data_IF_520728283106
#
_entry.id   IF_520728283106
#
_cell.length_a   1.000
_cell.length_b   1.000
_cell.length_c   1.000
_cell.angle_alpha   90.00
_cell.angle_beta   90.00
_cell.angle_gamma   90.00
#
_symmetry.space_group_name_H-M   'P 1'
#
loop_
_entity.id
_entity.type
_entity.pdbx_description
1 polymer ?
#
# COMPACT_ATOMS: atom_id res chain seq x y z
N UNK A 1 6.29 55.55 -56.90
CA UNK A 1 6.48 56.59 -56.11
C UNK A 1 5.28 56.85 -55.83
N UNK A 2 4.91 57.42 -54.79
CA UNK A 2 4.55 58.19 -53.73
C UNK A 2 4.19 58.23 -52.71
N UNK A 3 4.58 59.13 -51.36
CA UNK A 3 5.45 59.90 -50.55
C UNK A 3 4.55 60.42 -49.30
N UNK A 4 3.24 60.69 -48.76
CA UNK A 4 2.78 61.00 -47.69
C UNK A 4 1.98 60.14 -46.95
N UNK A 5 2.23 60.07 -45.89
CA UNK A 5 3.02 61.06 -44.39
C UNK A 5 2.65 60.25 -43.20
N UNK A 6 3.99 60.65 -42.99
CA UNK A 6 4.25 59.76 -41.11
C UNK A 6 3.86 60.86 -40.02
N UNK A 7 2.05 60.91 -39.52
CA UNK A 7 2.04 61.94 -38.36
C UNK A 7 0.43 60.86 -37.92
N UNK A 8 1.09 60.30 -36.45
CA UNK A 8 0.79 60.05 -36.06
C UNK A 8 1.35 59.41 -34.42
N UNK A 9 1.87 60.40 -33.71
CA UNK A 9 2.94 60.56 -32.60
C UNK A 9 1.51 59.41 -32.18
N UNK A 10 2.25 58.67 -30.96
CA UNK A 10 2.20 58.90 -29.16
C UNK A 10 1.36 58.99 -28.16
N UNK A 11 0.55 57.55 -27.91
CA UNK A 11 0.32 57.59 -26.38
C UNK A 11 0.01 55.73 -26.09
N UNK A 12 0.38 55.25 -25.17
CA UNK A 12 0.46 53.81 -24.45
C UNK A 12 0.89 52.98 -24.84
N UNK A 13 2.38 52.92 -24.23
CA UNK A 13 2.65 52.50 -22.90
C UNK A 13 1.43 51.93 -21.90
N UNK A 14 1.82 50.44 -21.31
CA UNK A 14 1.45 49.39 -20.51
C UNK A 14 0.36 48.86 -20.72
N UNK A 15 0.65 47.76 -21.34
CA UNK A 15 0.49 46.71 -20.20
C UNK A 15 0.78 45.50 -20.67
N UNK A 16 2.83 45.45 -20.25
CA UNK A 16 3.27 43.93 -20.00
C UNK A 16 2.90 43.52 -18.86
N UNK A 17 1.65 42.65 -19.20
CA UNK A 17 1.10 41.81 -17.94
C UNK A 17 2.20 40.51 -18.33
N UNK A 18 2.75 40.15 -17.00
CA UNK A 18 3.90 39.35 -16.93
C UNK A 18 2.78 37.97 -16.41
N UNK A 19 2.49 37.05 -18.02
CA UNK A 19 2.16 35.43 -17.68
C UNK A 19 3.17 34.98 -16.88
N UNK A 20 3.44 34.78 -15.26
CA UNK A 20 4.61 34.34 -14.50
C UNK A 20 3.64 33.90 -13.55
N UNK A 21 3.77 32.66 -13.31
CA UNK A 21 3.38 31.40 -12.64
C UNK A 21 1.88 31.65 -11.93
N UNK A 22 1.50 30.46 -12.64
CA UNK A 22 0.02 29.27 -12.18
C UNK A 22 -0.10 27.92 -12.50
N UNK A 23 1.41 27.92 -13.38
CA UNK A 23 1.54 26.41 -13.42
C UNK A 23 2.22 25.77 -12.32
N UNK A 24 1.71 26.02 -11.16
CA UNK A 24 2.21 24.93 -10.41
C UNK A 24 2.42 23.21 -10.26
N UNK A 25 3.91 22.79 -10.77
CA UNK A 25 3.83 21.37 -11.09
C UNK A 25 2.43 20.87 -10.17
N UNK A 26 1.54 20.15 -11.18
CA UNK A 26 0.35 19.35 -9.98
C UNK A 26 1.48 18.10 -9.91
N UNK A 27 1.69 18.24 -8.07
CA UNK A 27 2.11 17.39 -7.61
C UNK A 27 0.84 16.60 -7.05
N UNK A 28 0.54 15.62 -8.47
CA UNK A 28 -0.77 14.82 -8.05
C UNK A 28 -0.91 13.96 -7.24
N UNK A 29 -1.45 14.16 -6.16
CA UNK A 29 -1.26 12.99 -4.83
C UNK A 29 -0.08 12.17 -5.30
N UNK A 30 1.12 12.26 -4.89
CA UNK A 30 2.27 11.60 -4.59
C UNK A 30 1.24 10.53 -3.14
N UNK A 31 0.47 9.45 -4.01
CA UNK A 31 0.49 8.50 -2.87
C UNK A 31 1.64 8.01 -2.00
N UNK A 32 2.36 8.24 -1.53
CA UNK A 32 3.13 7.97 -0.67
C UNK A 32 2.09 6.87 0.06
N UNK A 33 2.30 5.58 -0.75
CA UNK A 33 2.03 4.59 0.33
C UNK A 33 2.24 4.67 1.69
N UNK A 34 0.79 4.59 2.51
CA UNK A 34 1.05 5.15 3.56
C UNK A 34 2.48 3.76 3.98
N UNK A 35 3.32 4.17 4.95
CA UNK A 35 4.91 2.97 5.37
C UNK A 35 4.82 1.46 5.64
N UNK A 36 3.34 1.04 5.36
CA UNK A 36 2.50 0.13 5.46
C UNK A 36 2.80 -0.64 3.71
N UNK A 37 2.37 0.05 2.90
CA UNK A 37 2.01 -0.43 1.21
C UNK A 37 4.01 -0.88 0.81
N UNK A 38 4.77 0.22 1.51
CA UNK A 38 6.05 0.30 0.75
C UNK A 38 6.98 -1.46 1.56
N UNK A 39 6.37 -1.83 2.64
CA UNK A 39 6.77 -3.04 2.99
C UNK A 39 6.50 -4.37 1.83
N UNK A 40 5.26 -4.41 2.16
CA UNK A 40 5.06 -5.60 1.55
C UNK A 40 5.07 -5.87 -0.42
N UNK A 41 5.97 -4.73 -0.96
CA UNK A 41 6.22 -4.56 -2.38
C UNK A 41 7.16 -5.66 -2.38
N UNK A 42 8.38 -5.33 -1.20
CA UNK A 42 9.69 -5.78 -1.53
C UNK A 42 9.28 -6.82 -0.92
N UNK A 43 9.00 -7.96 -0.52
CA UNK A 43 8.70 -9.56 -0.43
C UNK A 43 8.10 -10.25 -1.15
N UNK A 44 8.21 -9.53 -2.36
CA UNK A 44 7.80 -10.64 -4.06
C UNK A 44 8.66 -11.73 -3.54
N UNK A 45 9.69 -11.44 -3.54
CA UNK A 45 11.26 -12.06 -3.53
C UNK A 45 11.39 -13.28 -2.61
N UNK A 46 10.21 -12.51 -1.54
CA UNK A 46 10.63 -13.80 0.28
C UNK A 46 10.37 -15.13 -0.32
N UNK A 47 10.76 -15.85 0.65
CA UNK A 47 10.14 -17.48 1.48
C UNK A 47 8.80 -17.24 1.74
N UNK A 48 8.33 -18.05 2.07
CA UNK A 48 6.61 -18.27 3.39
C UNK A 48 7.39 -18.21 4.62
N UNK A 49 8.28 -18.97 4.60
CA UNK A 49 9.10 -19.12 6.40
C UNK A 49 9.78 -17.54 6.25
N UNK A 50 10.26 -16.82 5.56
CA UNK A 50 10.73 -14.96 5.77
C UNK A 50 10.03 -14.78 5.87
N UNK A 51 8.85 -14.40 5.32
CA UNK A 51 7.39 -13.67 5.42
C UNK A 51 6.92 -14.15 6.62
N UNK A 52 6.47 -15.35 7.12
CA UNK A 52 6.28 -15.83 8.80
C UNK A 52 7.08 -15.19 9.57
N UNK A 53 8.26 -15.14 9.54
CA UNK A 53 9.75 -14.58 10.71
C UNK A 53 9.58 -13.45 10.33
N UNK A 54 9.27 -12.78 9.76
CA UNK A 54 9.00 -11.30 10.09
C UNK A 54 7.36 -10.67 10.52
N UNK A 55 6.10 -11.60 10.06
CA UNK A 55 5.34 -11.37 10.32
C UNK A 55 5.02 -11.58 11.74
N UNK A 56 5.56 -12.37 12.46
CA UNK A 56 6.20 -13.29 14.10
C UNK A 56 6.46 -12.43 14.58
N UNK A 57 7.66 -11.77 14.12
CA UNK A 57 8.36 -10.78 14.77
C UNK A 57 7.90 -9.64 15.25
N UNK A 58 7.11 -8.86 13.93
CA UNK A 58 6.29 -7.79 14.44
C UNK A 58 5.30 -7.56 15.38
N UNK A 59 4.73 -9.03 15.24
CA UNK A 59 3.71 -9.15 16.19
C UNK A 59 4.24 -8.98 17.75
N UNK A 60 5.20 -9.86 17.78
CA UNK A 60 5.99 -10.46 19.30
C UNK A 60 6.78 -8.47 19.92
N UNK A 61 7.03 -7.98 18.91
CA UNK A 61 7.12 -6.68 19.18
C UNK A 61 5.66 -5.51 19.74
N UNK A 62 4.42 -5.99 19.00
CA UNK A 62 3.39 -5.46 19.13
C UNK A 62 2.45 -5.70 20.44
N UNK A 63 2.46 -6.77 20.47
CA UNK A 63 1.73 -7.70 21.69
C UNK A 63 2.56 -8.45 22.74
N UNK A 64 3.82 -8.15 22.60
CA UNK A 64 4.71 -8.54 23.69
C UNK A 64 4.35 -9.74 24.21
N UNK A 65 4.78 -10.77 22.98
CA UNK A 65 3.96 -12.38 23.08
C UNK A 65 5.69 -13.05 23.72
N UNK A 66 5.56 -13.87 24.81
CA UNK A 66 6.49 -14.98 24.93
C UNK A 66 7.04 -15.82 24.33
N UNK A 67 7.99 -17.27 24.28
CA UNK A 67 8.71 -17.91 23.34
C UNK A 67 7.27 -18.63 23.02
N UNK A 68 6.40 -19.36 23.78
CA UNK A 68 5.21 -20.23 23.16
C UNK A 68 4.28 -19.71 22.64
N UNK A 69 3.82 -18.14 22.40
CA UNK A 69 2.59 -17.77 21.78
C UNK A 69 3.52 -16.93 20.47
N UNK A 70 4.81 -17.01 20.30
CA UNK A 70 5.05 -16.32 19.68
C UNK A 70 5.81 -17.48 18.44
N UNK A 71 6.10 -18.71 19.21
CA UNK A 71 5.68 -20.22 18.34
C UNK A 71 4.51 -20.31 17.54
N UNK A 72 3.35 -20.52 18.29
CA UNK A 72 2.17 -20.40 17.69
C UNK A 72 1.93 -19.18 16.79
N UNK A 73 2.23 -18.62 17.08
CA UNK A 73 2.00 -17.00 15.77
C UNK A 73 2.91 -17.02 14.42
N UNK A 74 4.07 -17.83 14.75
CA UNK A 74 5.04 -18.07 13.56
C UNK A 74 4.33 -19.18 13.26
N UNK A 75 3.58 -20.62 13.30
CA UNK A 75 3.07 -21.55 12.41
C UNK A 75 1.77 -20.56 12.08
N UNK A 76 1.11 -19.84 12.70
CA UNK A 76 -0.11 -19.64 11.97
C UNK A 76 0.21 -18.15 10.45
N UNK A 77 1.57 -17.65 11.07
CA UNK A 77 1.74 -16.51 9.84
C UNK A 77 2.62 -17.69 8.70
N UNK A 78 3.00 -18.56 9.16
CA UNK A 78 3.60 -19.68 8.08
C UNK A 78 2.79 -20.07 6.94
N UNK A 79 1.27 -20.63 7.77
CA UNK A 79 0.16 -21.20 7.09
C UNK A 79 -0.73 -19.69 5.73
N UNK A 80 -0.59 -18.62 6.67
CA UNK A 80 -1.05 -17.67 6.15
C UNK A 80 -0.17 -16.94 4.96
N UNK A 81 1.26 -17.03 4.99
CA UNK A 81 2.01 -16.69 4.01
C UNK A 81 1.97 -17.48 2.68
N UNK A 82 2.23 -18.71 3.08
CA UNK A 82 1.95 -19.79 1.93
C UNK A 82 0.95 -20.12 1.34
N UNK A 83 -0.64 -19.98 1.51
CA UNK A 83 -2.06 -19.36 0.97
C UNK A 83 -2.18 -17.85 0.05
N UNK A 84 -1.31 -17.11 0.64
CA UNK A 84 -1.31 -15.80 0.12
C UNK A 84 -0.47 -16.05 -0.99
N UNK A 85 0.84 -17.01 -0.87
CA UNK A 85 1.72 -17.10 -1.98
C UNK A 85 1.12 -17.78 -3.45
N UNK A 86 0.48 -19.13 -3.03
CA UNK A 86 -0.87 -19.52 -3.78
C UNK A 86 -1.61 -19.00 -4.69
N UNK A 87 -2.68 -18.06 -3.96
CA UNK A 87 -3.30 -17.09 -4.13
C UNK A 87 -2.41 -16.06 -4.92
N UNK A 88 -1.41 -15.87 -4.94
CA UNK A 88 -0.58 -14.68 -5.89
C UNK A 88 -0.03 -15.53 -7.27
N UNK A 89 0.14 -16.64 -6.96
CA UNK A 89 0.82 -17.60 -7.98
C UNK A 89 -0.21 -17.79 -9.81
N UNK A 90 -1.71 -18.01 -8.67
CA UNK A 90 -3.07 -17.86 -9.94
C UNK A 90 -3.31 -16.71 -10.42
N UNK A 91 -2.64 -15.56 -9.81
CA UNK A 91 -2.69 -14.09 -10.47
C UNK A 91 -1.85 -13.80 -11.51
N UNK A 92 0.02 -14.30 -11.16
CA UNK A 92 0.76 -14.18 -12.00
C UNK A 92 0.79 -14.97 -13.25
N UNK A 93 -0.31 -16.14 -13.53
CA UNK A 93 -0.24 -16.60 -14.67
C UNK A 93 -1.58 -16.21 -15.71
N UNK A 94 -1.85 -14.41 -15.13
CA UNK A 94 -2.93 -13.83 -16.10
C UNK A 94 -1.81 -12.74 -17.07
N UNK A 95 -1.97 -12.50 -18.44
CA UNK A 95 -1.17 -12.14 -19.35
C UNK A 95 -1.42 -10.75 -18.75
N UNK A 96 -0.13 -9.92 -18.46
CA UNK A 96 -0.59 -8.44 -17.47
C UNK A 96 -0.92 -7.90 -16.66
N UNK A 97 -1.58 -6.71 -16.65
CA UNK A 97 -2.14 -6.41 -15.38
C UNK A 97 -3.44 -7.28 -14.97
N UNK A 98 -3.77 -7.09 -13.78
CA UNK A 98 -4.80 -8.30 -13.01
C UNK A 98 -6.12 -7.56 -13.44
N UNK A 99 -6.93 -8.16 -12.90
CA UNK A 99 -8.10 -7.80 -13.57
C UNK A 99 -8.33 -7.37 -12.34
N UNK A 100 -9.60 -6.22 -12.62
CA UNK A 100 -10.16 -6.11 -11.18
C UNK A 100 -10.85 -6.93 -10.16
N UNK A 101 -11.93 -7.61 -10.82
CA UNK A 101 -12.04 -9.03 -10.35
C UNK A 101 -11.51 -9.90 -9.51
N UNK A 102 -9.97 -10.52 -10.10
CA UNK A 102 -9.01 -10.81 -10.09
C UNK A 102 -8.62 -10.47 -8.52
N UNK A 103 -8.36 -9.20 -8.62
CA UNK A 103 -7.74 -8.04 -7.18
C UNK A 103 -8.60 -8.40 -6.33
N UNK A 104 -9.95 -8.32 -7.02
CA UNK A 104 -11.24 -8.29 -5.80
C UNK A 104 -11.35 -9.48 -4.96
N UNK A 105 -11.32 -10.67 -5.76
CA UNK A 105 -11.16 -11.69 -5.59
C UNK A 105 -10.00 -12.20 -4.53
N UNK A 106 -8.97 -11.56 -4.67
CA UNK A 106 -7.82 -11.72 -3.73
C UNK A 106 -8.23 -10.97 -2.22
N UNK A 107 -8.53 -9.47 -2.66
CA UNK A 107 -8.71 -8.93 -1.01
C UNK A 107 -9.75 -10.18 -0.24
N UNK A 108 -10.62 -10.57 -1.32
CA UNK A 108 -12.21 -11.54 -0.22
C UNK A 108 -10.89 -12.63 0.58
N UNK A 109 -10.49 -13.16 -0.41
CA UNK A 109 -9.58 -14.07 0.14
C UNK A 109 -8.68 -14.07 1.32
N UNK A 110 -8.34 -12.63 1.21
CA UNK A 110 -7.44 -12.19 2.45
C UNK A 110 -8.04 -12.33 3.44
N UNK A 111 -9.09 -11.30 3.78
CA UNK A 111 -10.00 -11.27 4.23
C UNK A 111 -10.30 -12.46 5.21
N UNK A 112 -11.00 -13.01 4.35
CA UNK A 112 -11.20 -14.86 5.06
C UNK A 112 -10.30 -15.55 6.02
N UNK A 113 -9.00 -15.22 5.17
CA UNK A 113 -7.96 -15.78 6.21
C UNK A 113 -7.67 -15.62 7.34
N UNK A 114 -7.87 -13.77 7.28
CA UNK A 114 -7.34 -12.84 8.21
C UNK A 114 -8.98 -13.11 9.56
N UNK A 115 -9.55 -13.58 8.90
CA UNK A 115 -10.84 -14.38 10.15
C UNK A 115 -10.96 -15.62 10.81
N UNK A 116 -10.41 -16.52 9.76
CA UNK A 116 -9.48 -17.56 10.56
C UNK A 116 -8.50 -17.43 11.28
N UNK A 117 -7.56 -16.50 11.04
CA UNK A 117 -6.53 -16.07 11.48
C UNK A 117 -7.09 -15.65 12.75
N UNK A 118 -7.78 -14.71 13.22
CA UNK A 118 -8.30 -14.22 14.31
C UNK A 118 -8.89 -15.30 15.43
N UNK A 119 -9.61 -15.91 14.60
CA UNK A 119 -10.67 -16.94 15.23
C UNK A 119 -9.30 -17.94 16.60
N UNK A 120 -8.29 -18.61 15.21
CA UNK A 120 -6.99 -19.25 16.45
C UNK A 120 -6.62 -18.39 17.09
N UNK A 121 -6.22 -16.85 16.71
CA UNK A 121 -5.39 -16.35 17.62
C UNK A 121 -6.14 -16.26 19.08
N UNK A 122 -7.47 -16.02 19.54
CA UNK A 122 -8.29 -16.12 20.27
C UNK A 122 -8.15 -17.05 21.39
N UNK A 123 -7.56 -17.94 21.19
CA UNK A 123 -7.76 -20.05 21.84
C UNK A 123 -6.31 -19.28 22.90
N UNK A 124 -4.88 -18.27 22.67
CA UNK A 124 -4.46 -18.39 23.05
C UNK A 124 -3.96 -16.98 23.29
N UNK A 125 -3.99 -15.95 22.54
CA UNK A 125 -3.77 -14.51 23.17
C UNK A 125 -4.94 -13.91 24.07
N UNK A 126 -4.49 -12.78 24.90
CA UNK A 126 -5.50 -12.13 25.32
C UNK A 126 -6.42 -11.04 24.69
N UNK A 127 -7.56 -10.64 25.01
CA UNK A 127 -8.32 -9.87 24.29
C UNK A 127 -7.79 -8.33 23.80
N UNK A 128 -7.01 -7.88 24.43
CA UNK A 128 -6.14 -6.62 23.83
C UNK A 128 -5.35 -6.86 23.06
N UNK A 129 -4.23 -8.45 23.00
CA UNK A 129 -3.39 -8.44 21.88
C UNK A 129 -4.29 -9.23 20.58
N UNK A 130 -5.68 -9.65 20.97
CA UNK A 130 -6.41 -10.20 19.46
C UNK A 130 -6.48 -8.80 18.93
N UNK A 131 -7.14 -7.47 19.78
CA UNK A 131 -7.45 -6.24 19.60
C UNK A 131 -6.27 -5.20 18.89
N UNK A 132 -5.24 -5.15 19.35
CA UNK A 132 -3.93 -5.13 18.89
C UNK A 132 -3.61 -5.02 17.69
N UNK A 133 -4.11 -6.76 17.09
CA UNK A 133 -3.38 -7.57 16.21
C UNK A 133 -4.36 -7.14 14.99
N UNK A 134 -5.62 -7.40 15.63
CA UNK A 134 -6.57 -6.61 14.28
C UNK A 134 -5.84 -5.07 13.80
N UNK A 135 -5.74 -4.08 14.60
CA UNK A 135 -5.54 -2.81 13.75
C UNK A 135 -4.11 -2.66 12.99
N UNK A 136 -3.20 -3.69 13.68
CA UNK A 136 -1.93 -4.33 12.79
C UNK A 136 -2.18 -4.63 11.30
N UNK A 137 -3.06 -5.24 11.37
CA UNK A 137 -3.65 -6.08 10.10
C UNK A 137 -4.41 -5.53 9.00
N UNK A 138 -5.78 -4.38 9.90
CA UNK A 138 -6.65 -3.84 8.94
C UNK A 138 -6.46 -2.32 8.99
N UNK A 139 -5.33 -1.59 9.52
CA UNK A 139 -5.07 -0.24 9.24
C UNK A 139 -4.07 -0.69 7.58
N UNK A 140 -4.66 -0.30 6.94
CA UNK A 140 -4.66 0.21 5.46
C UNK A 140 -4.17 1.27 5.18
#
# INVERSE_FOLDING_TARGET
MNTKSKIFTLTSLLFVTVVGLAQRPNFGNQYHPSSFQQGFSQYHELGSEQVAEFISKKMRLALDLDKDDYDKVFAIALKFSKEMREAIKTIKTEPGKPSPETIHKMQLKKLELLQDIKKELKSFLSKDQVEKWTLIMTKQ
#
